data_IF_580844084920
#
_entry.id   IF_580844084920
#
_cell.length_a   1.000
_cell.length_b   1.000
_cell.length_c   1.000
_cell.angle_alpha   90.00
_cell.angle_beta   90.00
_cell.angle_gamma   90.00
#
_symmetry.space_group_name_H-M   'P 1'
#
loop_
_entity.id
_entity.type
_entity.pdbx_description
1 polymer ?
#
# COMPACT_ATOMS: atom_id res chain seq x y z
N UNK A 1 -5.11 2.41 12.21
CA UNK A 1 -3.55 2.01 11.69
C UNK A 1 -2.46 1.54 12.87
N UNK A 2 -1.77 0.76 12.67
CA UNK A 2 -0.90 -0.23 13.53
C UNK A 2 0.40 0.78 13.95
N UNK A 3 0.53 0.99 14.67
CA UNK A 3 1.63 1.70 15.40
C UNK A 3 3.06 1.39 14.25
N UNK A 4 3.38 0.09 14.31
CA UNK A 4 4.07 0.01 13.42
C UNK A 4 4.21 0.01 11.88
N UNK A 5 3.23 0.32 11.39
CA UNK A 5 2.46 0.91 9.80
C UNK A 5 2.88 2.16 9.63
N UNK A 6 2.64 2.91 10.56
CA UNK A 6 3.31 4.22 11.28
C UNK A 6 4.48 5.04 10.78
N UNK A 7 5.09 4.10 11.64
CA UNK A 7 6.64 3.98 12.01
C UNK A 7 7.38 3.30 10.23
N UNK A 8 6.79 2.53 9.85
CA UNK A 8 7.68 1.89 8.51
C UNK A 8 7.06 3.25 7.98
N UNK A 9 6.42 4.14 7.63
CA UNK A 9 5.49 4.95 6.76
C UNK A 9 7.10 6.25 6.74
N UNK A 10 6.89 6.25 8.26
CA UNK A 10 8.00 7.35 8.49
C UNK A 10 9.90 7.31 8.50
N UNK A 11 9.66 5.74 8.33
CA UNK A 11 11.23 5.29 7.70
C UNK A 11 11.19 5.46 6.11
N UNK A 12 10.27 5.24 5.57
CA UNK A 12 10.15 5.68 3.94
C UNK A 12 10.21 7.32 4.00
N UNK A 13 9.72 8.10 4.35
CA UNK A 13 9.69 9.00 4.36
C UNK A 13 10.67 10.05 4.97
N UNK A 14 11.48 9.71 5.64
CA UNK A 14 12.98 9.83 6.40
C UNK A 14 13.93 9.19 5.10
N UNK A 15 13.64 8.15 4.10
CA UNK A 15 14.77 7.77 3.20
C UNK A 15 14.68 9.18 2.02
N UNK A 16 13.64 9.25 1.96
CA UNK A 16 13.20 10.47 1.01
C UNK A 16 13.98 11.71 1.25
N UNK A 17 13.34 12.04 2.29
CA UNK A 17 13.88 13.43 3.37
C UNK A 17 15.49 13.26 3.16
N UNK A 18 16.17 12.36 3.16
CA UNK A 18 17.44 12.13 3.45
C UNK A 18 18.24 12.32 1.92
N UNK A 19 17.87 11.73 1.08
CA UNK A 19 17.96 11.45 -0.38
C UNK A 19 17.95 12.97 -1.10
N UNK A 20 16.98 14.25 -0.71
CA UNK A 20 16.25 15.26 -1.06
C UNK A 20 17.58 16.25 -0.15
N UNK A 21 17.54 16.24 0.58
CA UNK A 21 18.81 17.24 1.21
C UNK A 21 19.82 16.94 1.37
N UNK A 22 20.44 15.55 0.73
CA UNK A 22 22.09 15.17 -0.04
C UNK A 22 22.32 15.80 -1.20
N UNK A 23 21.11 15.69 -2.19
CA UNK A 23 20.85 15.88 -3.45
C UNK A 23 21.07 17.64 -3.65
N UNK A 24 20.47 18.15 -2.59
CA UNK A 24 20.18 19.86 -2.58
C UNK A 24 21.77 20.22 -2.53
N UNK A 25 22.28 19.60 -1.31
CA UNK A 25 23.84 19.89 -1.01
C UNK A 25 24.63 19.40 -1.81
N UNK A 26 24.47 18.66 -2.82
CA UNK A 26 25.69 18.04 -3.55
C UNK A 26 25.44 19.18 -4.89
N UNK A 27 24.33 19.74 -5.31
CA UNK A 27 24.21 20.87 -6.06
C UNK A 27 24.67 21.75 -6.29
N UNK A 28 24.55 22.10 -4.66
CA UNK A 28 24.90 23.39 -4.34
C UNK A 28 26.49 23.32 -4.48
N UNK A 29 27.48 22.40 -3.88
CA UNK A 29 28.83 22.27 -4.25
C UNK A 29 29.36 22.32 -5.38
N UNK A 30 28.90 21.45 -6.26
CA UNK A 30 28.68 21.34 -8.12
C UNK A 30 28.73 22.39 -8.52
N UNK A 31 27.74 23.52 -7.92
CA UNK A 31 27.33 24.48 -8.62
C UNK A 31 28.98 25.79 -8.44
N UNK A 32 29.17 25.31 -6.80
CA UNK A 32 30.38 26.36 -6.44
C UNK A 32 31.94 25.97 -7.28
N UNK A 33 31.65 24.54 -7.74
CA UNK A 33 33.01 24.04 -8.11
C UNK A 33 33.14 24.40 -9.39
N UNK A 34 31.79 24.75 -10.23
CA UNK A 34 31.73 25.11 -11.64
C UNK A 34 31.95 26.53 -11.61
N UNK A 35 32.08 27.10 -11.08
CA UNK A 35 32.36 29.14 -11.03
C UNK A 35 33.45 29.03 -10.32
N UNK A 36 34.34 28.34 -9.82
CA UNK A 36 36.16 28.05 -9.16
C UNK A 36 36.59 27.99 -10.43
N UNK A 37 35.96 27.04 -11.31
CA UNK A 37 36.50 26.16 -12.21
C UNK A 37 36.54 27.06 -13.73
N UNK A 38 35.89 27.63 -13.66
CA UNK A 38 35.78 28.88 -14.94
C UNK A 38 36.47 29.93 -14.29
N UNK A 39 36.65 30.75 -12.81
CA UNK A 39 37.40 31.63 -12.49
C UNK A 39 39.09 30.95 -12.45
N UNK A 40 38.90 29.94 -12.17
CA UNK A 40 40.17 29.16 -12.62
C UNK A 40 40.69 29.00 -13.94
N UNK A 41 40.02 28.88 -14.79
CA UNK A 41 40.64 28.77 -16.22
C UNK A 41 40.63 30.06 -16.56
N UNK A 42 40.28 31.54 -16.74
CA UNK A 42 40.56 32.38 -16.57
C UNK A 42 41.78 33.44 -15.97
N UNK A 43 42.13 33.08 -15.04
CA UNK A 43 43.04 33.33 -14.32
C UNK A 43 44.02 32.41 -14.60
N UNK A 44 44.42 31.39 -15.26
CA UNK A 44 45.13 30.37 -15.72
C UNK A 44 45.62 31.16 -17.18
N UNK A 45 45.09 31.59 -17.72
CA UNK A 45 45.00 32.60 -19.23
C UNK A 45 45.45 33.74 -18.98
N UNK A 46 45.44 34.48 -18.18
CA UNK A 46 45.87 35.71 -17.51
C UNK A 46 47.21 35.21 -17.14
N UNK A 47 47.49 34.62 -16.09
CA UNK A 47 49.03 34.08 -15.77
C UNK A 47 50.03 33.26 -16.85
N UNK A 48 49.32 33.09 -17.74
CA UNK A 48 49.90 32.47 -19.17
C UNK A 48 50.48 33.99 -19.74
N UNK A 49 49.55 34.62 -19.81
CA UNK A 49 49.80 35.93 -20.72
C UNK A 49 51.20 36.93 -19.62
N UNK A 50 50.58 36.99 -18.44
CA UNK A 50 51.78 37.61 -17.64
C UNK A 50 53.27 36.86 -17.60
N UNK A 51 53.04 35.67 -17.56
CA UNK A 51 54.65 34.76 -18.14
C UNK A 51 55.39 35.24 -19.13
N UNK A 52 54.26 35.58 -20.66
CA UNK A 52 54.87 35.77 -21.36
C UNK A 52 55.61 37.38 -21.18
N UNK A 53 54.77 38.34 -21.10
CA UNK A 53 55.09 39.69 -20.48
C UNK A 53 55.87 40.20 -19.42
N UNK A 54 56.22 39.07 -18.98
CA UNK A 54 57.38 39.00 -17.31
C UNK A 54 58.69 38.87 -18.57
N UNK A 55 58.69 37.47 -19.51
CA UNK A 55 59.74 36.96 -20.38
C UNK A 55 60.60 38.35 -21.29
N UNK A 56 59.22 39.10 -21.64
CA UNK A 56 59.95 40.09 -22.82
C UNK A 56 60.31 41.64 -21.75
N UNK A 57 60.28 41.56 -20.07
CA UNK A 57 60.34 42.22 -19.37
C UNK A 57 59.33 43.70 -19.17
N UNK A 58 57.82 42.93 -19.54
CA UNK A 58 56.62 44.49 -19.84
C UNK A 58 56.14 44.30 -18.41
N UNK A 59 56.60 43.28 -17.58
CA UNK A 59 56.02 43.04 -16.55
C UNK A 59 56.76 42.59 -15.39
N UNK A 60 56.67 43.70 -13.96
CA UNK A 60 57.35 42.83 -12.84
C UNK A 60 57.01 41.21 -12.35
N UNK A 61 58.54 40.64 -12.02
CA UNK A 61 58.27 39.52 -11.65
C UNK A 61 57.11 39.43 -10.30
N UNK A 62 57.09 40.69 -9.11
CA UNK A 62 56.01 40.92 -8.50
C UNK A 62 54.53 40.15 -8.67
N UNK A 63 54.59 41.14 -9.87
CA UNK A 63 53.14 41.08 -10.20
C UNK A 63 52.99 39.56 -10.94
N UNK A 64 53.72 39.16 -11.50
CA UNK A 64 53.11 37.85 -11.77
C UNK A 64 53.23 36.52 -10.51
N UNK A 65 54.47 36.60 -9.67
CA UNK A 65 54.16 35.66 -8.90
C UNK A 65 52.84 35.96 -7.46
N UNK A 66 52.31 37.16 -7.81
CA UNK A 66 51.06 37.31 -6.97
C UNK A 66 49.76 36.97 -7.74
N UNK A 67 49.52 36.98 -9.10
CA UNK A 67 48.74 35.99 -9.54
C UNK A 67 48.94 34.96 -9.94
N UNK A 68 50.18 34.13 -9.47
CA UNK A 68 50.51 32.78 -9.27
C UNK A 68 49.56 32.20 -7.77
N UNK A 69 50.09 32.70 -7.01
CA UNK A 69 49.51 33.00 -5.43
C UNK A 69 47.64 32.26 -5.61
N UNK A 70 47.16 33.47 -6.54
CA UNK A 70 45.78 33.25 -6.72
C UNK A 70 45.23 31.90 -7.39
N UNK A 71 45.92 31.40 -8.38
CA UNK A 71 45.52 30.33 -9.36
C UNK A 71 46.11 29.19 -8.44
N UNK A 72 47.09 29.12 -7.70
CA UNK A 72 47.20 28.03 -6.81
C UNK A 72 46.42 28.27 -5.60
N UNK A 73 45.51 29.13 -4.92
CA UNK A 73 44.91 28.89 -4.01
C UNK A 73 43.58 28.54 -4.82
N UNK A 74 43.44 29.23 -5.45
CA UNK A 74 42.10 28.59 -6.48
C UNK A 74 41.92 26.70 -6.99
N UNK A 75 43.32 26.22 -7.15
CA UNK A 75 43.56 24.73 -7.16
C UNK A 75 43.19 24.38 -5.81
N UNK A 76 43.65 24.71 -4.83
CA UNK A 76 43.54 24.20 -3.38
C UNK A 76 42.17 24.03 -3.10
N UNK A 77 41.08 25.18 -3.41
CA UNK A 77 39.32 25.33 -3.31
C UNK A 77 39.15 24.53 -4.05
N UNK A 78 39.59 23.81 -5.45
CA UNK A 78 39.00 23.41 -6.24
C UNK A 78 39.43 21.63 -5.69
N UNK A 79 40.14 21.41 -5.40
CA UNK A 79 40.96 19.61 -4.65
C UNK A 79 39.98 19.73 -3.47
N UNK A 80 39.43 20.91 -2.56
CA UNK A 80 38.52 20.86 -1.01
C UNK A 80 37.52 20.74 -1.47
N UNK A 81 36.92 21.13 -2.43
CA UNK A 81 35.38 21.23 -2.96
C UNK A 81 35.28 19.46 -3.74
N UNK A 82 36.19 19.02 -4.33
CA UNK A 82 35.81 17.56 -4.96
C UNK A 82 35.89 16.42 -3.50
N UNK A 83 36.63 16.83 -2.40
CA UNK A 83 36.89 15.88 -1.26
C UNK A 83 35.34 16.26 -0.45
N UNK A 84 34.76 17.45 -0.48
CA UNK A 84 33.54 17.71 0.39
C UNK A 84 32.36 17.18 -0.73
N UNK A 85 32.15 16.90 -2.06
CA UNK A 85 31.50 16.34 -2.84
C UNK A 85 31.75 14.96 -2.33
N UNK A 86 32.69 14.37 -2.45
CA UNK A 86 33.07 12.90 -2.38
C UNK A 86 32.42 12.18 -0.66
N UNK A 87 32.47 13.08 0.11
CA UNK A 87 32.31 12.95 1.51
C UNK A 87 30.75 13.17 1.62
N UNK A 88 30.18 14.17 0.68
CA UNK A 88 28.65 13.99 0.50
C UNK A 88 27.89 12.43 0.22
N UNK A 89 28.32 12.08 -0.81
CA UNK A 89 28.13 10.96 -1.27
C UNK A 89 28.04 9.81 -0.56
N UNK A 90 29.24 9.54 0.24
CA UNK A 90 29.34 8.60 1.74
C UNK A 90 28.89 9.03 2.20
N UNK A 91 28.20 10.27 2.65
CA UNK A 91 27.01 10.26 3.66
C UNK A 91 25.76 9.92 3.47
N UNK A 92 25.72 10.39 2.37
CA UNK A 92 24.44 10.07 1.89
C UNK A 92 23.80 8.38 1.77
N UNK A 93 25.08 7.48 1.35
CA UNK A 93 25.28 5.76 1.12
C UNK A 93 25.12 5.42 2.66
N UNK A 94 25.87 6.13 3.77
CA UNK A 94 25.70 5.68 4.93
C UNK A 94 24.63 6.37 5.72
N UNK A 95 23.65 7.05 6.12
CA UNK A 95 22.67 7.31 6.75
C UNK A 95 21.33 6.86 5.63
N UNK A 96 21.46 6.26 4.48
CA UNK A 96 20.27 5.26 3.84
C UNK A 96 20.79 4.04 4.22
N UNK A 97 21.69 3.30 3.94
CA UNK A 97 22.20 2.10 4.71
C UNK A 97 21.63 2.08 6.26
N UNK A 98 21.95 3.35 6.89
CA UNK A 98 21.07 3.13 8.56
C UNK A 98 19.78 2.68 8.44
N UNK A 99 19.02 3.49 7.44
CA UNK A 99 17.62 3.48 7.05
C UNK A 99 17.12 2.15 7.11
N UNK A 100 17.82 1.72 5.99
CA UNK A 100 17.90 0.05 5.46
C UNK A 100 17.52 -0.16 7.01
N UNK A 101 18.64 -0.62 7.41
CA UNK A 101 18.54 -1.50 8.97
C UNK A 101 17.81 -1.28 9.35
N UNK A 102 17.36 -0.02 10.16
CA UNK A 102 15.96 -0.04 10.78
C UNK A 102 15.07 -0.72 9.77
N UNK A 103 14.94 -0.05 8.63
CA UNK A 103 13.55 -0.71 8.06
C UNK A 103 13.64 -2.24 8.21
N UNK A 104 14.54 -3.14 8.04
CA UNK A 104 14.51 -4.48 8.05
C UNK A 104 14.31 -4.65 9.34
N UNK A 105 14.80 -4.28 10.42
CA UNK A 105 14.60 -4.66 11.49
C UNK A 105 12.96 -4.37 12.31
N UNK A 106 12.60 -3.85 11.64
CA UNK A 106 11.35 -3.50 11.88
C UNK A 106 10.14 -3.97 10.71
N UNK A 107 10.65 -4.40 9.52
CA UNK A 107 10.10 -5.58 8.70
C UNK A 107 9.62 -6.96 9.20
N UNK A 108 10.20 -7.47 9.99
CA UNK A 108 10.49 -8.22 11.07
C UNK A 108 8.97 -8.69 11.76
N UNK A 109 9.08 -7.53 12.64
CA UNK A 109 7.85 -6.96 13.57
C UNK A 109 6.48 -6.83 13.11
N UNK A 110 6.57 -6.10 11.92
CA UNK A 110 5.50 -5.87 11.11
C UNK A 110 4.91 -6.88 10.37
N UNK A 111 5.39 -7.90 10.06
CA UNK A 111 4.97 -9.28 9.81
C UNK A 111 4.42 -10.08 10.55
N UNK A 112 4.99 -10.27 11.51
CA UNK A 112 3.82 -10.68 13.06
C UNK A 112 2.85 -10.27 13.20
N UNK A 113 3.20 -9.00 12.91
CA UNK A 113 1.03 -8.18 13.57
C UNK A 113 0.38 -8.31 12.40
N UNK A 114 1.21 -8.70 11.15
CA UNK A 114 -0.06 -8.44 9.77
C UNK A 114 -0.49 -10.15 9.83
N UNK A 115 0.78 -11.44 10.39
CA UNK A 115 0.22 -12.34 10.39
C UNK A 115 -0.93 -12.84 11.43
N UNK A 116 -0.88 -11.93 12.80
CA UNK A 116 -1.63 -11.93 13.48
C UNK A 116 -3.42 -11.54 12.98
N UNK A 117 -3.10 -10.48 12.60
CA UNK A 117 -4.33 -9.55 12.22
C UNK A 117 -5.37 -10.02 11.21
N UNK A 118 -4.60 -10.95 9.91
CA UNK A 118 -4.70 -11.61 9.02
C UNK A 118 -5.21 -12.56 9.86
N UNK A 119 -5.08 -13.50 11.04
CA UNK A 119 -5.50 -14.41 11.60
C UNK A 119 -6.92 -14.42 12.23
N UNK A 120 -6.90 -13.28 13.02
CA UNK A 120 -7.71 -12.38 13.42
C UNK A 120 -9.17 -12.34 11.96
N UNK A 121 -8.52 -11.88 11.41
CA UNK A 121 -10.08 -11.60 10.43
C UNK A 121 -10.48 -12.95 9.43
N UNK A 122 -9.48 -14.07 9.64
CA UNK A 122 -10.00 -14.99 9.22
C UNK A 122 -10.79 -15.86 10.46
N UNK A 123 -10.54 -16.04 11.57
CA UNK A 123 -11.56 -16.21 13.03
C UNK A 123 -12.85 -15.41 12.69
N UNK A 124 -12.72 -14.20 12.45
CA UNK A 124 -13.94 -13.54 12.30
C UNK A 124 -14.77 -13.89 11.29
N UNK A 125 -14.00 -13.99 10.32
CA UNK A 125 -14.57 -14.84 8.90
C UNK A 125 -15.57 -16.33 9.50
N UNK A 126 -14.98 -17.06 10.23
CA UNK A 126 -15.12 -18.72 10.49
C UNK A 126 -16.37 -18.61 11.18
N UNK A 127 -16.11 -17.52 12.42
CA UNK A 127 -17.58 -17.20 13.05
C UNK A 127 -18.71 -16.62 12.43
N UNK A 128 -18.67 -15.65 11.52
CA UNK A 128 -19.63 -14.79 10.55
C UNK A 128 -20.17 -16.44 10.22
N UNK A 129 -19.21 -17.42 8.94
CA UNK A 129 -19.67 -18.65 8.94
C UNK A 129 -20.78 -19.46 9.47
N UNK A 130 -20.01 -20.00 11.04
CA UNK A 130 -20.76 -20.34 11.78
C UNK A 130 -22.75 -19.53 12.27
N UNK A 131 -22.27 -18.16 12.26
CA UNK A 131 -23.38 -17.64 12.84
C UNK A 131 -24.36 -17.87 11.61
N UNK A 132 -24.05 -17.83 10.13
CA UNK A 132 -25.07 -17.67 8.75
C UNK A 132 -25.83 -19.62 9.16
N UNK A 133 -24.56 -20.29 9.15
CA UNK A 133 -24.99 -21.77 9.28
C UNK A 133 -26.11 -21.69 10.31
N UNK A 134 -25.57 -21.68 11.89
CA UNK A 134 -26.82 -21.48 12.81
C UNK A 134 -28.42 -21.02 12.28
N UNK A 135 -28.34 -19.58 11.57
CA UNK A 135 -29.44 -19.01 11.21
C UNK A 135 -30.32 -19.67 10.18
N UNK A 136 -29.82 -21.03 9.76
CA UNK A 136 -30.12 -21.71 8.59
C UNK A 136 -30.92 -22.90 9.11
N UNK A 137 -30.16 -23.41 10.33
CA UNK A 137 -30.81 -24.40 11.46
C UNK A 137 -31.98 -23.65 12.08
N UNK A 138 -32.07 -22.31 12.19
CA UNK A 138 -32.96 -22.13 12.90
C UNK A 138 -34.19 -21.75 11.94
N UNK A 139 -34.23 -21.25 10.97
CA UNK A 139 -35.00 -21.45 10.08
C UNK A 139 -35.67 -22.45 9.64
N UNK A 140 -34.89 -24.08 9.71
CA UNK A 140 -35.29 -24.83 8.93
C UNK A 140 -36.01 -25.42 10.43
N UNK A 141 -36.11 -25.07 11.42
CA UNK A 141 -36.84 -25.81 12.86
C UNK A 141 -38.09 -24.48 12.72
N UNK A 142 -37.86 -23.41 12.49
CA UNK A 142 -39.23 -22.68 12.46
C UNK A 142 -40.07 -23.49 10.94
N UNK A 143 -39.32 -23.31 9.82
CA UNK A 143 -40.40 -24.10 9.02
C UNK A 143 -40.96 -25.18 9.06
N UNK A 144 -40.48 -26.56 10.28
CA UNK A 144 -40.96 -27.76 10.56
C UNK A 144 -42.22 -27.77 11.17
N UNK A 145 -42.01 -26.43 12.44
CA UNK A 145 -43.08 -26.07 12.75
C UNK A 145 -44.53 -25.92 12.27
N UNK A 146 -43.89 -24.74 10.98
CA UNK A 146 -45.37 -24.69 10.41
C UNK A 146 -45.71 -25.41 9.02
N UNK A 147 -44.78 -26.47 8.32
CA UNK A 147 -45.51 -27.12 7.94
C UNK A 147 -45.24 -28.87 8.28
N UNK A 148 -45.42 -28.90 9.54
CA UNK A 148 -45.53 -30.17 9.82
C UNK A 148 -46.83 -30.54 10.00
N UNK A 149 -47.97 -29.92 10.08
CA UNK A 149 -49.73 -30.49 9.97
C UNK A 149 -49.79 -30.79 8.95
N UNK A 150 -49.18 -29.86 7.77
CA UNK A 150 -49.44 -29.97 6.55
C UNK A 150 -49.20 -31.52 6.10
N UNK A 151 -48.31 -31.68 6.38
CA UNK A 151 -47.53 -32.71 6.07
C UNK A 151 -47.93 -34.42 6.72
N UNK A 152 -48.53 -34.46 8.03
CA UNK A 152 -48.97 -35.42 8.38
C UNK A 152 -50.27 -35.53 8.00
N UNK A 153 -51.54 -34.53 7.63
CA UNK A 153 -52.44 -34.32 7.15
C UNK A 153 -52.39 -35.49 5.75
N UNK A 154 -51.36 -34.69 4.82
CA UNK A 154 -51.08 -35.62 3.10
C UNK A 154 -50.75 -37.01 3.52
N UNK A 155 -49.52 -37.49 4.75
CA UNK A 155 -49.77 -38.87 5.07
C UNK A 155 -51.00 -39.67 5.26
N UNK A 156 -51.72 -39.06 5.80
CA UNK A 156 -52.90 -39.62 6.52
C UNK A 156 -54.10 -39.41 5.29
N UNK A 157 -54.09 -38.66 3.92
CA UNK A 157 -54.70 -38.49 3.30
C UNK A 157 -54.23 -39.92 1.93
N UNK A 158 -52.63 -40.13 2.18
CA UNK A 158 -52.22 -40.96 1.46
C UNK A 158 -52.07 -42.61 2.09
N UNK A 159 -52.51 -42.60 3.36
CA UNK A 159 -52.79 -44.06 4.01
C UNK A 159 -54.02 -44.53 3.96
N UNK A 160 -55.08 -43.52 3.56
CA UNK A 160 -56.26 -43.91 3.76
C UNK A 160 -56.63 -44.13 2.11
N UNK A 161 -56.02 -44.25 1.56
CA UNK A 161 -56.29 -44.56 -0.07
C UNK A 161 -56.70 -42.68 -0.78
N UNK A 162 -56.89 -41.85 -0.52
CA UNK A 162 -57.43 -40.63 -0.77
C UNK A 162 -57.21 -39.94 -1.70
N UNK A 163 -55.20 -40.13 -1.53
CA UNK A 163 -54.53 -39.50 -2.16
C UNK A 163 -53.44 -40.56 -2.75
N UNK A 164 -52.86 -39.99 -3.96
CA UNK A 164 -51.47 -40.86 -4.65
C UNK A 164 -50.25 -40.34 -4.25
N UNK A 165 -49.56 -40.95 -3.84
CA UNK A 165 -48.15 -40.43 -3.08
C UNK A 165 -47.38 -39.67 -4.52
N UNK A 166 -47.02 -38.79 -3.69
CA UNK A 166 -46.83 -37.36 -3.92
C UNK A 166 -45.53 -36.95 -3.78
N UNK A 167 -44.30 -36.51 -4.40
CA UNK A 167 -43.32 -35.41 -4.30
C UNK A 167 -43.82 -34.60 -3.52
N UNK A 168 -43.40 -34.02 -2.00
CA UNK A 168 -43.27 -32.88 -1.23
C UNK A 168 -42.15 -32.17 -0.85
N UNK A 169 -41.90 -30.66 -1.03
CA UNK A 169 -40.92 -29.69 -1.14
C UNK A 169 -40.71 -30.18 0.12
N UNK A 170 -38.74 -29.86 0.35
CA UNK A 170 -38.46 -30.19 1.24
C UNK A 170 -37.95 -28.54 2.01
N UNK A 171 -37.73 -28.49 3.39
CA UNK A 171 -37.01 -27.67 3.80
C UNK A 171 -35.87 -27.02 3.16
N UNK A 172 -35.14 -27.46 2.50
CA UNK A 172 -34.48 -26.67 1.52
C UNK A 172 -34.86 -26.34 0.49
N UNK A 173 -35.83 -27.35 -0.38
CA UNK A 173 -36.00 -26.88 -1.59
C UNK A 173 -37.08 -25.27 -1.07
N UNK A 174 -37.69 -25.19 0.03
CA UNK A 174 -38.86 -23.89 0.07
C UNK A 174 -38.00 -22.51 0.39
N UNK A 175 -36.85 -23.34 1.50
CA UNK A 175 -36.13 -21.98 1.88
C UNK A 175 -34.56 -21.68 0.82
N UNK A 176 -34.24 -22.72 0.11
CA UNK A 176 -33.76 -21.75 -1.21
C UNK A 176 -33.82 -20.77 -1.86
N UNK A 177 -34.91 -20.44 -2.18
CA UNK A 177 -35.40 -19.26 -2.74
C UNK A 177 -36.21 -18.60 -2.45
N UNK A 178 -36.40 -16.95 -3.02
CA UNK A 178 -37.29 -16.19 -2.60
C UNK A 178 -37.98 -15.26 -3.91
N UNK A 179 -38.89 -15.84 -4.10
CA UNK A 179 -39.72 -14.98 -5.20
C UNK A 179 -39.60 -13.18 -5.04
N UNK A 180 -39.34 -12.38 -5.66
CA UNK A 180 -39.17 -10.57 -5.38
C UNK A 180 -39.42 -9.90 -6.71
N UNK A 181 -40.73 -9.40 -6.57
CA UNK A 181 -40.93 -8.97 -8.17
C UNK A 181 -41.06 -10.22 -9.26
N UNK A 182 -40.47 -9.45 -10.45
CA UNK A 182 -40.50 -10.27 -11.30
C UNK A 182 -39.70 -11.69 -11.77
N UNK A 183 -39.16 -11.92 -10.24
CA UNK A 183 -37.67 -13.42 -10.03
C UNK A 183 -37.55 -13.63 -9.12
N UNK A 184 -36.56 -14.20 -8.83
CA UNK A 184 -36.48 -15.35 -7.83
C UNK A 184 -34.70 -14.96 -7.44
N UNK A 185 -34.44 -14.49 -6.21
CA UNK A 185 -33.24 -14.67 -5.58
C UNK A 185 -33.21 -16.01 -4.47
N UNK A 186 -31.59 -16.24 -4.79
CA UNK A 186 -31.42 -16.93 -3.70
C UNK A 186 -30.94 -16.69 -2.47
N UNK A 187 -31.67 -17.41 -1.64
CA UNK A 187 -31.31 -17.57 -0.29
C UNK A 187 -30.04 -18.23 0.25
N UNK A 188 -29.48 -18.79 -0.37
CA UNK A 188 -27.96 -19.40 0.12
C UNK A 188 -27.09 -18.61 -1.06
N UNK A 189 -25.84 -18.26 0.22
CA UNK A 189 -25.03 -17.50 -0.19
C UNK A 189 -23.97 -18.62 -0.92
N UNK A 190 -23.32 -18.79 -2.64
CA UNK A 190 -23.51 -18.96 -3.76
C UNK A 190 -21.63 -18.96 -3.65
N UNK A 191 -21.12 -19.94 -4.16
CA UNK A 191 -19.32 -19.83 -4.00
C UNK A 191 -18.67 -18.37 -5.21
N UNK A 192 -19.38 -18.21 -6.05
CA UNK A 192 -19.25 -17.02 -6.70
C UNK A 192 -19.50 -15.68 -5.93
N UNK A 193 -20.65 -16.02 -5.25
CA UNK A 193 -20.85 -14.44 -4.88
C UNK A 193 -19.64 -13.86 -3.50
N UNK A 194 -19.30 -15.39 -2.44
CA UNK A 194 -18.05 -15.04 -2.12
C UNK A 194 -16.57 -14.53 -2.67
N UNK A 195 -16.75 -14.96 -3.99
CA UNK A 195 -15.34 -14.52 -4.58
C UNK A 195 -15.63 -13.27 -4.83
N UNK A 196 -16.83 -12.46 -5.27
CA UNK A 196 -16.56 -11.38 -6.02
C UNK A 196 -17.18 -10.30 -4.83
N UNK A 197 -17.17 -11.06 -3.64
CA UNK A 197 -16.95 -10.18 -2.31
C UNK A 197 -15.67 -9.40 -1.70
N UNK A 198 -15.02 -10.83 -1.75
CA UNK A 198 -13.37 -11.00 -1.47
C UNK A 198 -12.51 -10.02 -2.38
N UNK A 199 -12.62 -10.46 -3.67
CA UNK A 199 -11.40 -10.08 -4.73
C UNK A 199 -12.73 -8.77 -5.30
N UNK A 200 -13.10 -8.05 -5.21
CA UNK A 200 -13.77 -6.94 -5.88
C UNK A 200 -14.83 -5.73 -4.43
N UNK A 201 -15.01 -6.36 -3.54
CA UNK A 201 -15.48 -5.88 -2.49
C UNK A 201 -16.62 -5.87 -2.72
N UNK A 202 -17.39 -6.13 -3.68
CA UNK A 202 -18.47 -6.11 -4.42
C UNK A 202 -19.91 -7.70 -3.97
N UNK A 203 -21.05 -6.50 -3.61
CA UNK A 203 -21.91 -7.54 -2.92
C UNK A 203 -23.30 -7.40 -3.90
N UNK A 204 -23.89 -8.54 -4.47
CA UNK A 204 -25.20 -8.74 -5.27
C UNK A 204 -26.01 -7.24 -5.30
N UNK A 205 -26.04 -6.85 -6.10
CA UNK A 205 -27.06 -5.01 -6.28
C UNK A 205 -28.46 -5.55 -6.27
N UNK A 206 -28.76 -6.57 -6.47
CA UNK A 206 -30.24 -6.93 -6.50
C UNK A 206 -30.38 -7.44 -5.54
N UNK A 207 -30.00 -7.94 -4.26
CA UNK A 207 -29.38 -8.75 -3.18
C UNK A 207 -29.86 -7.74 -2.17
N UNK A 208 -28.52 -6.49 -2.36
CA UNK A 208 -29.11 -5.56 -1.66
C UNK A 208 -30.67 -4.17 -1.75
N UNK A 209 -30.86 -4.18 -2.87
CA UNK A 209 -31.86 -3.63 -3.09
C UNK A 209 -33.37 -4.54 -2.75
N UNK A 210 -33.54 -5.88 -2.86
CA UNK A 210 -34.57 -6.80 -2.22
C UNK A 210 -34.43 -6.45 -0.59
N UNK A 211 -33.52 -6.64 -0.08
CA UNK A 211 -32.93 -6.55 1.55
C UNK A 211 -33.92 -4.98 1.60
N UNK A 212 -33.12 -4.12 1.45
CA UNK A 212 -33.30 -2.26 1.45
C UNK A 212 -34.61 -2.80 1.32
N UNK A 213 -36.02 -2.71 0.24
CA UNK A 213 -37.26 -3.10 0.12
C UNK A 213 -38.02 -3.66 1.01
N UNK A 214 -37.61 -4.75 1.52
CA UNK A 214 -38.18 -5.53 2.74
C UNK A 214 -38.14 -4.86 3.95
N UNK A 215 -37.30 -4.35 4.63
CA UNK A 215 -37.56 -3.16 5.60
C UNK A 215 -37.94 -2.03 5.38
N UNK A 216 -38.28 -1.40 4.13
CA UNK A 216 -39.32 -0.31 4.32
C UNK A 216 -40.52 -0.36 3.93
N UNK A 217 -40.72 -1.86 3.75
CA UNK A 217 -41.98 -2.51 4.05
C UNK A 217 -42.69 -3.34 4.94
N UNK A 218 -41.03 -2.93 6.04
CA UNK A 218 -41.52 -3.69 7.56
C UNK A 218 -41.43 -4.78 7.65
N UNK A 219 -41.61 -5.79 6.45
CA UNK A 219 -41.16 -7.42 6.93
C UNK A 219 -40.16 -7.88 7.64
N UNK A 220 -38.84 -7.06 7.62
CA UNK A 220 -37.86 -7.36 8.56
C UNK A 220 -37.24 -6.29 8.93
#
# INVERSE_FOLDING_TARGET
MSKLLNKLNGLFTKVDETEASYMKALEQKEAELLEINLELQDKQKMLTDLHKMKLLNQVSEEAFNAEKVKVDALKSKVVALQEEISLIDRYKTEDIHSVLGELEAEKGKYSKEQQAEIRRIQMELLNAKNAYLNKMVEARERYKKIAEPAFKLEQLKIKLGLQVRSYTSGSHDTLSMVSVGEGHENLLVEHQTVYDALSYGRTPERLQRVVSDAREKGII
#
